data_IF_643934284589
#
_entry.id   IF_643934284589
#
_cell.length_a   1.000
_cell.length_b   1.000
_cell.length_c   1.000
_cell.angle_alpha   90.00
_cell.angle_beta   90.00
_cell.angle_gamma   90.00
#
_symmetry.space_group_name_H-M   'P 1'
#
loop_
_entity.id
_entity.type
_entity.pdbx_description
1 polymer ?
#
# COMPACT_ATOMS: atom_id res chain seq x y z
N UNK A 1 7.52 -21.96 -2.76
CA UNK A 1 6.18 -21.28 -3.22
C UNK A 1 5.02 -22.80 -3.17
N UNK A 2 5.28 -23.62 -4.43
CA UNK A 2 4.77 -24.67 -4.61
C UNK A 2 4.15 -25.33 -3.58
N UNK A 3 4.55 -25.51 -2.54
CA UNK A 3 4.28 -26.43 -1.32
C UNK A 3 3.21 -25.42 -0.45
N UNK A 4 3.11 -24.72 -0.76
CA UNK A 4 2.00 -23.54 -0.15
C UNK A 4 0.38 -23.37 -1.02
N UNK A 5 0.86 -23.34 -2.52
CA UNK A 5 0.14 -23.71 -3.43
C UNK A 5 -0.89 -25.26 -3.29
N UNK A 6 -0.36 -26.23 -2.83
CA UNK A 6 -0.28 -27.22 -3.22
C UNK A 6 -1.32 -27.85 -1.63
N UNK A 7 -1.44 -27.06 -1.33
CA UNK A 7 -1.94 -26.72 0.42
C UNK A 7 -3.17 -25.79 0.55
N UNK A 8 -3.39 -25.09 -0.08
CA UNK A 8 -4.23 -23.94 -0.60
C UNK A 8 -4.79 -23.83 -1.97
N UNK A 9 -5.28 -22.78 -2.33
CA UNK A 9 -5.67 -21.78 -3.04
C UNK A 9 -4.89 -21.03 -3.93
N UNK A 10 -4.74 -21.55 -5.32
CA UNK A 10 -4.72 -21.06 -6.54
C UNK A 10 -5.51 -19.95 -7.10
N UNK A 11 -5.00 -18.60 -7.28
CA UNK A 11 -5.75 -17.77 -8.40
C UNK A 11 -4.82 -17.75 -9.49
N UNK A 12 -5.18 -18.39 -10.63
CA UNK A 12 -5.01 -18.05 -12.25
C UNK A 12 -4.86 -16.84 -12.64
N UNK A 13 -5.60 -16.29 -12.27
CA UNK A 13 -6.34 -14.91 -12.85
C UNK A 13 -6.54 -14.29 -11.69
N UNK A 14 -5.49 -13.45 -11.31
CA UNK A 14 -5.12 -12.60 -10.57
C UNK A 14 -4.58 -10.92 -10.94
N UNK A 15 -4.95 -9.60 -10.47
CA UNK A 15 -4.59 -8.75 -11.10
C UNK A 15 -4.37 -7.64 -10.19
N UNK A 16 -3.31 -6.88 -9.97
CA UNK A 16 -2.85 -5.61 -9.00
C UNK A 16 -3.86 -4.47 -9.55
N UNK A 17 -3.87 -3.87 -8.51
CA UNK A 17 -4.62 -2.24 -8.76
C UNK A 17 -4.09 -1.57 -9.86
N UNK A 18 -2.80 -1.61 -9.74
CA UNK A 18 -2.49 -0.88 -11.38
C UNK A 18 -0.94 -1.65 -12.12
N UNK A 19 -0.78 -0.59 -13.03
CA UNK A 19 0.92 -1.38 -13.72
C UNK A 19 1.97 -1.22 -12.86
N UNK A 20 1.87 -0.57 -11.90
CA UNK A 20 2.88 0.25 -11.01
C UNK A 20 3.00 0.04 -9.86
N UNK A 21 4.34 -0.23 -9.16
CA UNK A 21 4.05 -0.16 -7.61
C UNK A 21 3.39 0.52 -6.65
N UNK A 22 3.65 1.87 -6.78
CA UNK A 22 3.04 2.64 -5.97
C UNK A 22 1.36 3.13 -6.46
N UNK A 23 0.65 2.49 -7.58
CA UNK A 23 -0.75 2.49 -7.42
C UNK A 23 -1.44 1.41 -7.06
N UNK A 24 -0.36 0.51 -7.14
CA UNK A 24 -0.99 -0.75 -6.55
C UNK A 24 -0.40 -0.95 -5.46
N UNK A 25 0.18 -0.54 -4.40
CA UNK A 25 0.48 -0.45 -2.87
C UNK A 25 -0.33 0.22 -2.27
N UNK A 26 -0.66 1.39 -3.22
CA UNK A 26 -1.96 2.12 -2.77
C UNK A 26 -3.72 2.09 -2.33
N UNK A 27 -3.85 0.63 -3.54
CA UNK A 27 -5.03 0.05 -3.86
C UNK A 27 -4.62 -1.14 -3.01
N UNK A 28 -4.29 -1.84 -2.63
CA UNK A 28 -4.00 -2.87 -1.80
C UNK A 28 -3.84 -2.19 -0.37
N UNK A 29 -3.39 -1.19 0.46
CA UNK A 29 -3.50 -0.60 1.77
C UNK A 29 -4.87 0.24 1.96
N UNK A 30 -5.91 0.90 1.20
CA UNK A 30 -6.77 1.36 1.04
C UNK A 30 -7.79 0.77 0.97
N UNK A 31 -7.70 -1.05 -0.05
CA UNK A 31 -9.20 -1.38 -0.28
C UNK A 31 -9.63 -0.43 -2.05
N UNK A 32 -9.03 0.49 -2.20
CA UNK A 32 -9.81 1.69 -3.38
C UNK A 32 -8.90 1.61 -4.65
N UNK A 33 -9.76 1.71 -5.71
CA UNK A 33 -9.07 1.99 -7.30
C UNK A 33 -7.87 3.45 -6.68
N UNK A 34 -6.76 2.79 -7.37
CA UNK A 34 -5.70 4.14 -7.13
C UNK A 34 -5.68 5.38 -7.46
N UNK A 35 -6.47 5.18 -8.70
CA UNK A 35 -7.15 7.21 -9.48
C UNK A 35 -8.58 7.62 -7.90
N UNK A 36 -8.96 7.19 -6.99
CA UNK A 36 -9.29 7.56 -6.13
C UNK A 36 -8.29 8.35 -5.10
N UNK A 37 -6.98 8.56 -5.31
CA UNK A 37 -5.87 9.12 -4.41
C UNK A 37 -5.36 10.06 -5.11
N UNK A 38 -4.45 10.53 -4.61
CA UNK A 38 -3.64 11.72 -5.60
C UNK A 38 -2.35 10.74 -5.71
N UNK A 39 -1.89 9.64 -4.58
CA UNK A 39 -0.46 9.38 -4.35
C UNK A 39 -0.69 8.05 -5.85
N UNK A 40 -2.04 7.57 -5.66
CA UNK A 40 -2.13 6.40 -6.74
C UNK A 40 -2.29 6.58 -8.62
N UNK A 41 -2.25 8.44 -9.00
CA UNK A 41 -2.00 8.65 -9.84
C UNK A 41 -0.56 9.11 -10.19
N UNK A 42 0.52 8.69 -9.60
CA UNK A 42 1.54 9.27 -10.21
C UNK A 42 2.42 7.75 -10.54
N UNK A 43 3.56 8.14 -11.13
CA UNK A 43 4.46 7.38 -11.53
C UNK A 43 5.33 6.78 -9.83
N UNK A 44 6.17 5.82 -9.83
CA UNK A 44 6.62 5.43 -8.79
C UNK A 44 6.92 6.38 -8.51
N UNK A 45 7.06 6.75 -6.86
CA UNK A 45 7.77 7.31 -6.12
C UNK A 45 9.71 7.08 -6.44
N UNK A 46 10.41 8.07 -7.00
CA UNK A 46 11.60 8.17 -7.41
C UNK A 46 12.65 8.69 -6.62
N UNK A 47 12.11 9.54 -5.62
CA UNK A 47 12.92 10.21 -4.90
C UNK A 47 13.54 11.64 -4.84
N UNK A 48 12.77 12.05 -5.99
CA UNK A 48 12.78 13.17 -6.64
C UNK A 48 11.98 14.59 -5.54
N UNK A 49 12.33 15.80 -5.89
CA UNK A 49 11.64 16.58 -4.73
C UNK A 49 10.73 17.15 -5.41
N UNK A 50 10.26 16.25 -6.60
CA UNK A 50 8.47 16.02 -7.44
C UNK A 50 7.84 15.63 -6.32
N UNK A 51 8.64 14.60 -6.06
CA UNK A 51 7.73 13.39 -4.90
C UNK A 51 7.48 13.39 -3.77
N UNK A 52 8.30 14.68 -3.27
CA UNK A 52 8.15 15.41 -1.98
C UNK A 52 6.60 15.68 -1.30
N UNK A 53 5.82 16.02 -2.51
CA UNK A 53 4.61 16.35 -2.10
C UNK A 53 3.25 15.39 -2.02
N UNK A 54 3.70 14.20 -2.48
CA UNK A 54 2.88 13.42 -2.97
C UNK A 54 3.05 11.52 -1.64
N UNK A 55 2.10 11.29 -1.20
CA UNK A 55 1.92 10.22 0.22
C UNK A 55 0.44 9.58 0.09
N UNK A 56 0.13 9.07 0.44
CA UNK A 56 -0.90 8.25 1.59
C UNK A 56 -1.53 9.46 2.67
N UNK A 57 -2.76 9.90 2.00
CA UNK A 57 -3.61 10.43 3.31
C UNK A 57 -4.65 10.23 3.72
N UNK A 58 -4.29 10.79 5.11
CA UNK A 58 -5.19 9.83 6.30
C UNK A 58 -6.89 10.00 5.97
N UNK A 59 -7.47 10.05 5.25
CA UNK A 59 -8.90 10.44 4.79
C UNK A 59 -9.35 8.61 4.37
N UNK A 60 -8.25 7.90 4.13
CA UNK A 60 -8.95 6.19 4.12
C UNK A 60 -7.83 5.50 5.05
N UNK A 61 -7.94 4.29 6.10
CA UNK A 61 -7.74 3.82 6.63
C UNK A 61 -7.21 3.05 5.88
N UNK A 62 -5.71 2.56 6.49
CA UNK A 62 -5.31 1.36 5.74
C UNK A 62 -5.70 0.04 6.20
N UNK A 63 -5.43 -0.88 5.84
CA UNK A 63 -5.90 -2.27 5.79
C UNK A 63 -4.95 -2.84 7.09
N UNK A 64 -3.97 -2.32 7.60
CA UNK A 64 -3.24 -2.63 8.98
C UNK A 64 -3.82 -1.63 9.93
N UNK A 65 -4.21 -0.13 9.74
CA UNK A 65 -4.84 0.29 10.96
C UNK A 65 -6.10 -0.47 11.34
N UNK A 66 -6.72 -0.63 10.02
CA UNK A 66 -8.09 -1.60 10.18
C UNK A 66 -7.98 -2.99 11.51
N UNK A 67 -7.07 -4.31 10.60
CA UNK A 67 -6.59 -4.65 11.56
C UNK A 67 -6.14 -4.63 12.99
N UNK A 68 -5.52 -3.60 13.49
CA UNK A 68 -5.05 -2.90 14.51
C UNK A 68 -6.20 -2.76 15.01
N UNK A 69 -7.09 -2.27 14.73
CA UNK A 69 -8.10 -1.91 15.86
C UNK A 69 -9.29 -3.12 16.10
N UNK A 70 -9.19 -4.04 15.08
CA UNK A 70 -9.76 -5.62 15.62
C UNK A 70 -8.66 -6.20 16.63
N UNK A 71 -7.35 -5.84 16.70
CA UNK A 71 -6.65 -6.45 17.69
C UNK A 71 -5.59 -7.29 17.42
N UNK A 72 -4.94 -6.90 16.24
CA UNK A 72 -3.85 -7.67 15.62
C UNK A 72 -2.85 -6.73 15.60
N UNK A 73 -1.35 -7.03 16.09
CA UNK A 73 -0.51 -7.07 16.03
C UNK A 73 0.09 -6.51 14.60
N UNK A 74 0.42 -5.46 14.09
CA UNK A 74 0.70 -4.81 12.30
C UNK A 74 2.50 -4.52 12.28
N UNK A 75 2.56 -5.23 11.40
CA UNK A 75 4.42 -5.19 11.00
C UNK A 75 4.53 -4.73 9.49
N UNK A 76 5.34 -4.32 9.07
CA UNK A 76 6.28 -3.80 7.61
C UNK A 76 7.27 -4.16 7.90
N UNK A 77 7.72 -4.79 6.62
CA UNK A 77 8.96 -5.45 6.41
C UNK A 77 9.26 -5.01 4.83
N UNK A 78 10.31 -4.23 4.60
CA UNK A 78 10.81 -4.28 3.42
C UNK A 78 10.01 -2.34 2.68
N UNK A 79 9.71 -2.65 1.67
CA UNK A 79 9.29 -1.25 1.00
C UNK A 79 8.29 -0.79 1.39
N UNK A 80 8.01 0.44 1.00
CA UNK A 80 6.83 0.94 1.64
C UNK A 80 6.21 1.78 0.47
N UNK A 81 6.79 2.86 -0.51
CA UNK A 81 6.44 3.66 -1.49
C UNK A 81 5.24 4.11 -1.59
N UNK A 82 4.60 5.02 -0.34
CA UNK A 82 3.62 5.56 -0.26
C UNK A 82 3.63 6.83 0.39
N UNK A 83 4.65 7.59 -0.03
CA UNK A 83 5.31 8.86 0.48
C UNK A 83 6.63 8.84 0.89
N UNK A 84 7.47 9.66 1.29
CA UNK A 84 8.62 9.80 1.06
C UNK A 84 8.88 11.19 2.54
N UNK A 85 8.27 11.55 2.45
CA UNK A 85 8.23 12.31 3.93
C UNK A 85 7.88 11.59 4.85
N UNK A 86 8.34 12.37 5.94
CA UNK A 86 7.93 12.33 7.95
C UNK A 86 6.95 12.02 8.21
N UNK A 87 5.43 12.74 7.33
CA UNK A 87 4.41 12.67 7.83
C UNK A 87 3.60 11.27 6.96
N UNK A 88 4.09 11.10 6.07
CA UNK A 88 3.50 9.44 5.20
C UNK A 88 4.53 8.41 5.85
N UNK A 89 5.05 8.22 6.69
CA UNK A 89 5.94 7.50 7.31
C UNK A 89 4.82 6.37 8.10
N UNK A 90 5.29 4.52 7.41
CA UNK A 90 4.42 4.24 8.22
C UNK A 90 4.31 3.93 9.28
N UNK A 91 5.40 3.89 10.48
CA UNK A 91 4.87 3.88 11.82
C UNK A 91 4.34 5.01 12.37
N UNK A 92 3.96 6.13 11.27
CA UNK A 92 3.06 7.00 12.42
C UNK A 92 1.27 7.07 12.52
N UNK A 93 0.71 6.40 10.79
CA UNK A 93 -0.56 6.25 10.87
C UNK A 93 -1.14 5.01 10.67
N UNK A 94 -0.48 4.28 9.55
CA UNK A 94 -0.74 3.55 8.86
C UNK A 94 -0.19 2.07 10.02
N UNK A 95 0.06 1.84 10.88
CA UNK A 95 0.32 0.47 11.16
C UNK A 95 0.47 0.72 13.00
#
# INVERSE_FOLDING_TARGET
MDKLASQGIKFVNAYSAGPLCTPTRTGFMTGRYPARTPVGLIEPLTGTNKDSTFGLTVEYPSIATLMKTAGYETALIGKWHLGLQPQHSPTKKWF
#
